data_IF_443840208999
#
_entry.id   IF_443840208999
#
_cell.length_a   1.000
_cell.length_b   1.000
_cell.length_c   1.000
_cell.angle_alpha   90.00
_cell.angle_beta   90.00
_cell.angle_gamma   90.00
#
_symmetry.space_group_name_H-M   'P 1'
#
loop_
_entity.id
_entity.type
_entity.pdbx_description
1 polymer ?
#
# COMPACT_ATOMS: atom_id res chain seq x y z
N UNK A 1 1.35 -19.13 20.37
CA UNK A 1 0.78 -17.62 19.65
C UNK A 1 -0.52 -16.85 20.12
N UNK A 2 -1.31 -17.90 20.46
CA UNK A 2 -2.36 -17.62 20.88
C UNK A 2 -2.85 -17.76 22.23
N UNK A 3 -2.17 -18.79 22.85
CA UNK A 3 -2.06 -19.36 24.41
C UNK A 3 -1.50 -17.74 24.82
N UNK A 4 0.11 -17.29 24.36
CA UNK A 4 0.66 -16.51 24.97
C UNK A 4 -0.01 -15.19 25.03
N UNK A 5 -1.13 -14.70 24.02
CA UNK A 5 -1.47 -13.29 24.04
C UNK A 5 -2.94 -13.87 25.06
N UNK A 6 -3.60 -14.82 24.82
CA UNK A 6 -4.60 -15.14 26.20
C UNK A 6 -4.16 -14.93 27.65
N UNK A 7 -2.91 -15.71 27.80
CA UNK A 7 -2.11 -15.26 28.79
C UNK A 7 -1.79 -13.47 29.06
N UNK A 8 -1.52 -12.89 28.15
CA UNK A 8 -0.95 -11.20 28.16
C UNK A 8 -2.57 -10.62 28.98
N UNK A 9 -3.56 -11.10 27.64
CA UNK A 9 -4.72 -10.69 27.69
C UNK A 9 -5.72 -10.73 29.75
N UNK A 10 -5.18 -11.51 29.96
CA UNK A 10 -5.96 -12.59 31.69
C UNK A 10 -4.62 -11.85 32.32
N UNK A 11 -3.65 -11.68 32.25
CA UNK A 11 -2.66 -10.82 32.91
C UNK A 11 -2.91 -9.26 33.21
N UNK A 12 -3.58 -8.67 31.97
CA UNK A 12 -3.63 -7.12 32.36
C UNK A 12 -5.21 -7.15 32.60
N UNK A 13 -5.81 -8.36 32.62
CA UNK A 13 -7.30 -8.08 32.82
C UNK A 13 -7.98 -8.16 34.58
N UNK A 14 -6.31 -8.62 35.46
CA UNK A 14 -6.91 -8.43 36.49
C UNK A 14 -6.50 -6.79 37.47
N UNK A 15 -5.83 -6.33 36.11
CA UNK A 15 -5.85 -4.95 36.41
C UNK A 15 -6.93 -3.88 35.81
N UNK A 16 -7.21 -2.96 36.91
CA UNK A 16 -8.47 -2.46 36.89
C UNK A 16 -8.41 -1.21 35.50
N UNK A 17 -8.28 -1.69 34.81
CA UNK A 17 -7.74 -0.44 33.65
C UNK A 17 -9.30 0.02 33.08
N UNK A 18 -9.56 1.42 32.78
CA UNK A 18 -10.59 1.90 32.08
C UNK A 18 -10.53 1.20 30.14
N UNK A 19 -11.46 1.66 29.71
CA UNK A 19 -11.51 1.04 28.63
C UNK A 19 -10.76 1.70 27.09
N UNK A 20 -10.56 3.14 27.69
CA UNK A 20 -9.48 3.60 26.65
C UNK A 20 -8.25 2.74 27.29
N UNK A 21 -7.35 2.77 28.42
CA UNK A 21 -6.46 2.19 28.88
C UNK A 21 -6.28 0.90 28.70
N UNK A 22 -7.60 0.05 28.34
CA UNK A 22 -7.12 -1.17 27.81
C UNK A 22 -6.32 -1.65 26.17
N UNK A 23 -7.14 -0.33 25.43
CA UNK A 23 -7.02 -0.56 24.26
C UNK A 23 -5.68 -0.06 23.81
N UNK A 24 -4.61 1.24 24.82
CA UNK A 24 -3.29 1.51 24.95
C UNK A 24 -2.39 0.20 25.63
N UNK A 25 -3.01 -0.71 26.57
CA UNK A 25 -2.39 -1.65 26.65
C UNK A 25 -2.43 -2.62 25.58
N UNK A 26 -2.98 -2.95 24.86
CA UNK A 26 -2.76 -3.71 23.68
C UNK A 26 -2.10 -3.33 22.75
N UNK A 27 -2.02 -2.11 22.42
CA UNK A 27 -1.07 -1.39 21.52
C UNK A 27 -0.04 -0.90 21.90
N UNK A 28 0.57 -1.14 23.29
CA UNK A 28 1.93 -1.44 23.79
C UNK A 28 2.69 -2.67 24.51
N UNK A 29 1.33 -3.81 24.51
CA UNK A 29 2.23 -5.07 25.05
C UNK A 29 1.80 -5.97 23.63
N UNK A 30 0.60 -5.56 23.30
CA UNK A 30 0.35 -6.89 22.04
C UNK A 30 0.68 -6.76 20.70
N UNK A 31 0.66 -5.56 20.40
CA UNK A 31 1.12 -5.05 18.81
C UNK A 31 2.25 -5.65 18.52
N UNK A 32 3.34 -4.91 19.62
CA UNK A 32 4.63 -4.92 19.12
C UNK A 32 5.27 -6.87 18.83
N UNK A 33 4.45 -7.61 19.78
CA UNK A 33 4.24 -9.09 19.63
C UNK A 33 4.03 -9.86 17.91
N UNK A 34 2.79 -9.09 17.75
CA UNK A 34 2.21 -9.50 16.83
C UNK A 34 2.76 -8.87 15.31
N UNK A 35 3.44 -8.05 15.54
CA UNK A 35 4.31 -6.99 14.39
C UNK A 35 5.45 -8.12 14.43
N UNK A 36 5.97 -8.13 15.32
CA UNK A 36 7.28 -9.10 15.00
C UNK A 36 7.13 -10.74 14.31
N UNK A 37 6.19 -11.21 14.95
CA UNK A 37 5.93 -12.35 14.31
C UNK A 37 5.14 -12.16 12.96
N UNK A 38 4.95 -11.68 12.60
CA UNK A 38 4.73 -11.37 11.03
C UNK A 38 5.74 -11.02 9.87
N UNK A 39 6.65 -10.22 10.69
CA UNK A 39 7.89 -9.66 9.90
C UNK A 39 8.96 -11.12 9.85
N UNK A 40 8.73 -11.78 10.90
CA UNK A 40 9.79 -12.92 10.96
C UNK A 40 9.22 -14.42 10.40
N UNK A 41 7.95 -14.63 10.17
CA UNK A 41 7.31 -15.40 9.97
C UNK A 41 7.08 -15.31 8.11
N UNK A 42 7.65 -15.75 7.31
CA UNK A 42 7.73 -15.89 5.76
C UNK A 42 5.86 -16.68 5.48
N UNK A 43 5.23 -16.88 6.05
CA UNK A 43 3.90 -17.98 5.91
C UNK A 43 2.80 -17.37 5.74
N UNK A 44 1.95 -17.51 4.99
CA UNK A 44 0.64 -17.48 4.86
C UNK A 44 -0.26 -17.65 6.01
N UNK A 45 -0.84 -16.50 6.97
CA UNK A 45 -1.88 -17.22 7.98
C UNK A 45 -2.84 -17.41 7.01
N UNK A 46 -4.27 -18.00 8.08
CA UNK A 46 -4.83 -18.81 7.74
C UNK A 46 -5.78 -17.25 8.08
N UNK A 47 -7.06 -16.99 7.27
CA UNK A 47 -8.15 -15.68 7.33
C UNK A 47 -8.58 -16.07 8.75
N UNK A 48 -8.79 -17.45 9.57
CA UNK A 48 -9.51 -17.79 10.66
C UNK A 48 -9.07 -17.47 11.09
N UNK A 49 -7.37 -17.72 11.85
CA UNK A 49 -6.80 -17.81 12.86
C UNK A 49 -6.50 -16.27 12.91
N UNK A 50 -6.33 -14.98 12.01
CA UNK A 50 -6.47 -13.42 12.30
C UNK A 50 -7.65 -13.68 13.15
N UNK A 51 -8.43 -13.99 12.71
CA UNK A 51 -10.44 -13.67 13.00
C UNK A 51 -10.53 -14.09 14.49
N UNK A 52 -10.20 -15.37 15.01
CA UNK A 52 -9.71 -15.63 15.85
C UNK A 52 -8.68 -14.76 17.01
N UNK A 53 -7.52 -14.35 16.51
CA UNK A 53 -7.18 -13.12 16.93
C UNK A 53 -7.66 -11.51 17.49
N UNK A 54 -8.29 -11.78 16.44
CA UNK A 54 -9.29 -10.45 16.36
C UNK A 54 -10.42 -10.52 17.73
N UNK A 55 -10.83 -11.62 17.64
CA UNK A 55 -11.79 -12.38 18.58
C UNK A 55 -11.39 -12.48 20.38
N UNK A 56 -10.12 -12.87 20.36
CA UNK A 56 -9.83 -12.26 21.62
C UNK A 56 -9.23 -11.24 21.83
N UNK A 57 -8.76 -10.25 21.06
CA UNK A 57 -8.53 -8.69 21.31
C UNK A 57 -10.15 -8.04 21.52
N UNK A 58 -11.03 -8.26 21.08
CA UNK A 58 -12.12 -7.28 20.97
C UNK A 58 -13.01 -8.08 22.77
N UNK A 59 -12.97 -9.47 23.05
CA UNK A 59 -13.31 -10.32 23.98
C UNK A 59 -12.19 -9.31 25.32
N UNK A 60 -11.04 -9.21 25.50
CA UNK A 60 -10.24 -8.22 26.36
C UNK A 60 -10.71 -6.60 26.66
N UNK A 61 -10.95 -5.95 24.96
CA UNK A 61 -11.69 -4.71 25.14
C UNK A 61 -13.15 -4.53 26.13
N UNK A 62 -13.96 -5.66 25.61
CA UNK A 62 -15.00 -5.52 26.12
C UNK A 62 -15.41 -6.46 27.67
N UNK A 63 -14.26 -6.64 28.30
CA UNK A 63 -14.53 -7.43 29.41
C UNK A 63 -15.07 -9.10 29.49
N UNK A 64 -15.07 -9.48 28.22
CA UNK A 64 -15.98 -10.41 27.99
C UNK A 64 -17.68 -10.25 27.55
N UNK A 65 -17.92 -8.95 27.77
CA UNK A 65 -19.25 -8.55 27.45
C UNK A 65 -19.57 -8.64 26.22
N UNK A 66 -21.11 -7.78 25.70
CA UNK A 66 -21.17 -8.05 24.11
C UNK A 66 -20.82 -6.63 23.84
N UNK A 67 -19.77 -6.36 22.33
CA UNK A 67 -19.28 -5.59 21.83
C UNK A 67 -20.56 -4.46 21.83
N UNK A 68 -20.57 -2.93 22.37
CA UNK A 68 -21.44 -2.46 22.30
C UNK A 68 -21.71 -1.54 20.66
N UNK A 69 -20.51 -1.59 20.06
CA UNK A 69 -19.82 -0.53 18.98
C UNK A 69 -19.51 -1.93 17.50
N UNK A 70 -19.84 -1.71 16.76
CA UNK A 70 -19.66 -2.60 15.63
C UNK A 70 -17.89 -2.31 15.04
N UNK A 71 -17.28 -3.30 14.99
CA UNK A 71 -15.75 -3.52 14.93
C UNK A 71 -15.15 -2.74 13.47
N UNK A 72 -15.99 -2.71 13.20
CA UNK A 72 -15.44 -1.49 11.95
C UNK A 72 -15.39 -0.41 12.05
N UNK A 73 -15.95 0.22 13.14
CA UNK A 73 -16.08 1.40 13.69
C UNK A 73 -15.07 1.44 14.55
N UNK A 74 -14.72 0.24 15.77
CA UNK A 74 -13.96 0.55 16.81
C UNK A 74 -12.88 0.24 16.10
N UNK A 75 -12.80 -0.39 15.31
CA UNK A 75 -10.99 -0.29 14.37
C UNK A 75 -10.39 0.27 13.89
N UNK A 76 -11.44 2.18 13.37
CA UNK A 76 -10.77 3.44 12.42
C UNK A 76 -10.06 3.99 13.66
N UNK A 77 -9.69 5.07 13.34
CA UNK A 77 -8.89 6.04 13.64
C UNK A 77 -9.80 6.74 14.61
N UNK A 78 -9.21 7.49 15.83
CA UNK A 78 -9.95 8.52 16.14
C UNK A 78 -10.56 9.53 15.35
N UNK A 79 -9.52 9.78 14.61
CA UNK A 79 -9.69 11.48 13.20
C UNK A 79 -11.04 10.87 11.82
N UNK A 80 -10.73 9.33 12.06
CA UNK A 80 -11.74 8.64 11.42
C UNK A 80 -13.24 8.83 12.37
N UNK A 81 -13.55 9.07 13.69
CA UNK A 81 -14.85 9.16 14.03
C UNK A 81 -15.07 7.82 14.61
N UNK A 82 -13.43 6.80 15.08
CA UNK A 82 -13.72 5.37 15.31
C UNK A 82 -12.58 5.55 17.14
N UNK A 83 -12.43 4.70 17.47
CA UNK A 83 -11.72 4.16 18.78
C UNK A 83 -10.42 4.10 19.02
N UNK A 84 -9.93 3.26 17.82
CA UNK A 84 -8.88 3.10 17.06
C UNK A 84 -7.88 1.77 18.03
N UNK A 85 -8.84 0.76 18.07
CA UNK A 85 -8.44 -1.27 18.18
C UNK A 85 -7.56 -1.53 16.97
N UNK A 86 -6.20 -2.03 17.57
CA UNK A 86 -5.84 -2.28 16.34
C UNK A 86 -6.50 -3.51 15.72
N UNK A 87 -6.80 -3.44 14.19
CA UNK A 87 -7.25 -4.30 13.58
C UNK A 87 -5.61 -5.73 12.75
N UNK A 88 -5.88 -6.85 13.84
CA UNK A 88 -5.12 -7.83 13.45
C UNK A 88 -4.99 -7.84 11.63
N UNK A 89 -5.85 -8.11 11.12
CA UNK A 89 -5.46 -8.42 9.67
C UNK A 89 -5.24 -7.61 8.83
N UNK A 90 -5.24 -5.73 9.17
CA UNK A 90 -5.24 -4.82 8.77
C UNK A 90 -3.39 -4.45 8.53
N UNK A 91 -2.92 -5.25 10.13
CA UNK A 91 -1.49 -5.08 10.50
C UNK A 91 -1.07 -6.52 9.70
N UNK A 92 -1.36 -7.82 9.60
CA UNK A 92 -0.61 -8.34 8.88
C UNK A 92 -0.71 -7.73 7.30
N UNK A 93 -1.50 -7.59 7.17
CA UNK A 93 -1.51 -6.93 5.25
C UNK A 93 -0.47 -6.04 5.24
N UNK A 94 -0.44 -5.03 5.96
CA UNK A 94 0.33 -3.72 5.97
C UNK A 94 2.09 -4.40 6.32
N UNK A 95 2.26 -5.53 6.74
CA UNK A 95 3.38 -6.01 6.98
C UNK A 95 3.83 -6.21 5.61
N UNK A 96 2.98 -7.27 5.45
CA UNK A 96 3.65 -7.79 3.90
C UNK A 96 3.31 -6.72 2.81
N UNK A 97 2.70 -5.57 2.78
CA UNK A 97 3.21 -4.44 1.78
C UNK A 97 4.25 -4.15 2.07
N UNK A 98 4.82 -3.64 3.71
CA UNK A 98 6.24 -3.37 3.99
C UNK A 98 7.15 -4.31 3.49
N UNK A 99 7.16 -5.73 3.60
CA UNK A 99 7.87 -6.39 2.35
C UNK A 99 8.15 -6.28 1.29
N UNK A 100 6.79 -6.16 0.90
CA UNK A 100 7.16 -6.06 -0.78
C UNK A 100 7.49 -4.78 -1.13
N UNK A 101 7.06 -3.69 -0.51
CA UNK A 101 7.88 -2.78 -0.60
C UNK A 101 9.44 -3.18 -0.01
N UNK A 102 9.73 -3.19 0.31
CA UNK A 102 11.64 -3.22 0.51
C UNK A 102 12.14 -4.16 -0.88
N UNK A 103 11.61 -4.72 -1.80
CA UNK A 103 11.62 -4.81 -3.11
C UNK A 103 12.43 -4.07 -4.27
N UNK A 104 11.37 -2.70 -3.53
CA UNK A 104 11.40 -1.81 -4.89
C UNK A 104 12.31 -0.77 -4.47
N UNK A 105 13.03 -0.63 -3.21
CA UNK A 105 14.01 0.50 -2.67
C UNK A 105 15.42 -0.12 -3.31
N UNK A 106 15.84 0.78 -3.75
CA UNK A 106 17.27 0.76 -3.56
C UNK A 106 18.15 0.21 -2.40
N UNK A 107 19.58 -0.36 -2.71
CA UNK A 107 19.81 -0.62 -1.83
C UNK A 107 20.50 0.39 -0.97
N UNK A 108 20.95 0.08 0.67
CA UNK A 108 21.12 -0.84 1.21
C UNK A 108 19.91 -1.50 1.92
N UNK A 109 18.94 -2.57 0.70
CA UNK A 109 17.85 -3.20 2.03
C UNK A 109 18.54 -4.52 2.96
N UNK A 110 17.45 -5.27 3.70
CA UNK A 110 17.61 -6.29 4.26
C UNK A 110 18.08 -7.42 3.30
N UNK A 111 19.10 -8.16 4.16
CA UNK A 111 19.79 -9.39 2.72
C UNK A 111 18.35 -10.20 2.07
N UNK A 112 17.33 -10.44 2.63
CA UNK A 112 16.61 -11.33 2.20
C UNK A 112 15.88 -10.78 0.44
N UNK A 113 16.07 -9.59 0.50
CA UNK A 113 15.81 -8.95 -0.71
C UNK A 113 16.49 -9.46 -1.61
N UNK A 114 18.04 -9.48 -1.92
CA UNK A 114 19.02 -9.45 -2.58
C UNK A 114 18.55 -10.86 -2.91
N UNK A 115 18.39 -12.48 -1.65
CA UNK A 115 17.78 -13.37 -2.09
C UNK A 115 16.74 -13.60 -3.13
N UNK A 116 15.31 -12.76 -2.93
CA UNK A 116 14.63 -13.20 -3.56
C UNK A 116 14.72 -12.06 -4.97
N UNK A 117 15.57 -11.35 -5.12
CA UNK A 117 15.65 -10.78 -6.38
C UNK A 117 16.51 -11.91 -7.43
N UNK A 118 17.21 -12.45 -6.96
CA UNK A 118 18.30 -13.30 -7.83
C UNK A 118 16.77 -14.36 -8.00
N UNK A 119 15.81 -15.18 -7.21
CA UNK A 119 15.11 -15.64 -8.34
C UNK A 119 14.27 -14.67 -9.29
N UNK A 120 13.90 -13.31 -9.50
CA UNK A 120 12.96 -12.86 -10.41
C UNK A 120 14.00 -12.46 -11.63
N UNK A 121 15.47 -12.75 -11.39
CA UNK A 121 15.95 -12.85 -13.21
C UNK A 121 15.68 -13.59 -14.11
N UNK A 122 15.55 -12.85 -15.32
CA UNK A 122 16.32 -11.62 -15.56
C UNK A 122 15.65 -10.45 -15.25
N UNK A 123 14.61 -10.37 -14.50
CA UNK A 123 13.17 -9.31 -14.30
C UNK A 123 13.21 -8.55 -13.28
N UNK A 124 13.66 -7.43 -13.10
CA UNK A 124 13.65 -6.45 -12.06
C UNK A 124 12.14 -6.99 -10.99
N UNK A 125 12.55 -6.73 -9.43
CA UNK A 125 11.23 -7.05 -8.74
C UNK A 125 10.08 -6.15 -8.93
N UNK A 126 10.23 -5.00 -9.90
CA UNK A 126 9.44 -3.78 -10.04
C UNK A 126 8.48 -4.40 -10.88
N UNK A 127 8.70 -5.04 -12.08
CA UNK A 127 7.88 -5.60 -13.03
C UNK A 127 7.08 -6.84 -12.48
N UNK A 128 7.62 -7.24 -11.35
CA UNK A 128 6.81 -8.50 -10.88
C UNK A 128 5.68 -7.83 -9.89
N UNK A 129 6.12 -6.64 -9.09
CA UNK A 129 4.80 -6.33 -8.08
C UNK A 129 4.25 -5.24 -9.11
N UNK A 130 4.52 -4.65 -9.72
CA UNK A 130 3.73 -3.32 -10.44
C UNK A 130 2.78 -4.10 -11.65
N UNK A 131 3.47 -5.30 -12.26
CA UNK A 131 2.40 -4.85 -13.50
C UNK A 131 1.28 -5.99 -13.66
N UNK A 132 -0.16 -5.76 -14.63
CA UNK A 132 -0.85 -6.82 -14.06
C UNK A 132 -0.24 -7.76 -14.30
N UNK A 133 -1.72 -9.08 -13.70
CA UNK A 133 -1.49 -10.52 -14.09
C UNK A 133 -1.11 -10.70 -14.98
N UNK A 134 -1.60 -10.29 -16.07
CA UNK A 134 -1.86 -10.36 -17.53
C UNK A 134 -0.54 -10.09 -18.37
N UNK A 135 0.02 -9.04 -18.20
CA UNK A 135 1.44 -8.62 -18.60
C UNK A 135 2.59 -9.18 -18.29
N UNK A 136 2.53 -9.76 -16.91
CA UNK A 136 3.69 -10.48 -16.30
C UNK A 136 4.47 -11.39 -17.07
N UNK A 137 5.60 -11.76 -17.09
CA UNK A 137 6.61 -12.98 -17.38
C UNK A 137 6.00 -13.99 -17.01
N UNK A 138 5.99 -15.63 -17.88
CA UNK A 138 6.37 -16.45 -17.15
C UNK A 138 7.15 -17.04 -16.45
N UNK A 139 7.30 -16.81 -15.17
CA UNK A 139 8.11 -17.26 -13.91
C UNK A 139 8.48 -18.65 -13.34
N UNK A 140 9.66 -19.59 -13.18
CA UNK A 140 9.79 -20.83 -12.83
C UNK A 140 8.97 -20.36 -11.20
N UNK A 141 8.65 -21.38 -10.49
CA UNK A 141 8.16 -21.42 -9.12
C UNK A 141 8.51 -20.99 -8.28
N UNK A 142 8.02 -19.94 -7.69
CA UNK A 142 8.21 -18.86 -6.48
C UNK A 142 8.39 -19.83 -5.09
N UNK A 143 9.36 -19.48 -4.24
CA UNK A 143 9.51 -19.83 -2.81
C UNK A 143 7.78 -19.37 -2.28
N UNK A 144 7.31 -20.01 -1.28
CA UNK A 144 6.08 -19.77 -0.69
C UNK A 144 6.12 -18.46 -0.05
N UNK A 145 7.50 -17.77 0.09
CA UNK A 145 7.20 -16.44 0.67
C UNK A 145 6.96 -15.39 -0.47
N UNK A 146 7.68 -15.36 -1.17
CA UNK A 146 7.78 -14.84 -3.17
C UNK A 146 6.50 -14.71 -3.52
N UNK A 147 5.76 -16.33 -3.23
CA UNK A 147 4.22 -16.28 -3.89
C UNK A 147 3.60 -15.66 -3.03
N UNK A 148 3.47 -15.54 -1.97
CA UNK A 148 3.19 -14.90 -0.69
C UNK A 148 2.85 -13.48 -0.67
N UNK A 149 3.85 -13.01 -0.41
CA UNK A 149 4.33 -11.34 -0.88
C UNK A 149 3.46 -11.15 -2.15
N UNK A 150 3.95 -11.20 -3.47
CA UNK A 150 3.09 -11.09 -4.98
C UNK A 150 1.73 -11.02 -4.94
N UNK A 151 0.90 -12.01 -3.84
CA UNK A 151 -0.47 -12.35 -3.82
C UNK A 151 -0.90 -11.19 -3.01
N UNK A 152 -0.45 -10.81 -1.94
CA UNK A 152 -1.20 -9.95 -0.90
C UNK A 152 -0.75 -8.69 -1.48
N UNK A 153 0.35 -8.05 -2.45
CA UNK A 153 0.57 -7.13 -3.02
C UNK A 153 -0.68 -6.97 -4.12
N UNK A 154 -0.85 -8.15 -5.25
CA UNK A 154 -2.40 -7.56 -5.98
C UNK A 154 -3.11 -7.27 -5.45
N UNK A 155 -3.46 -7.82 -4.47
CA UNK A 155 -5.06 -8.00 -3.86
C UNK A 155 -4.98 -6.94 -2.90
N UNK A 156 -4.07 -6.10 -2.87
CA UNK A 156 -4.44 -4.70 -1.92
C UNK A 156 -4.30 -3.54 -3.08
N UNK A 157 -3.43 -3.50 -3.68
CA UNK A 157 -2.68 -3.21 -4.73
C UNK A 157 -4.06 -2.01 -5.65
N UNK A 158 -4.53 -3.56 -6.08
CA UNK A 158 -6.21 -3.32 -6.90
C UNK A 158 -6.72 -2.09 -5.79
N UNK A 159 -7.01 -2.30 -4.67
CA UNK A 159 -7.65 -1.34 -3.73
C UNK A 159 -7.17 0.26 -3.53
N UNK A 160 -5.54 0.46 -3.49
CA UNK A 160 -5.16 1.21 -2.93
C UNK A 160 -5.01 2.28 -4.06
N UNK A 161 -4.56 1.97 -5.49
CA UNK A 161 -4.57 2.62 -6.86
C UNK A 161 -5.44 3.24 -6.88
N UNK A 162 -6.70 3.02 -6.91
CA UNK A 162 -7.98 3.68 -7.77
C UNK A 162 -7.47 3.19 -9.46
N UNK A 163 -7.86 2.01 -9.48
CA UNK A 163 -7.67 1.49 -11.11
C UNK A 163 -6.98 2.45 -12.14
N UNK A 164 -5.91 2.21 -12.01
CA UNK A 164 -5.19 2.83 -13.40
C UNK A 164 -4.33 1.10 -13.17
N UNK A 165 -4.06 0.99 -15.13
CA UNK A 165 -3.30 -0.82 -15.25
C UNK A 165 -1.79 -0.51 -14.57
N UNK A 166 -1.24 0.83 -14.63
CA UNK A 166 0.60 0.83 -14.36
C UNK A 166 0.24 1.96 -13.05
N UNK A 167 1.35 1.68 -12.39
CA UNK A 167 1.66 2.56 -11.16
C UNK A 167 2.40 3.25 -11.76
N UNK A 168 2.16 5.11 -11.63
CA UNK A 168 3.25 5.68 -11.90
C UNK A 168 4.07 6.06 -11.27
N UNK A 169 4.50 5.12 -9.80
CA UNK A 169 5.70 4.92 -9.42
C UNK A 169 6.43 3.68 -9.98
N UNK A 170 5.99 3.63 -11.64
CA UNK A 170 6.95 2.28 -11.94
C UNK A 170 8.35 2.88 -12.36
N UNK A 171 9.48 2.16 -12.26
CA UNK A 171 10.33 2.44 -13.37
C UNK A 171 10.26 2.67 -14.50
N UNK A 172 11.17 3.27 -15.18
CA UNK A 172 11.11 3.05 -16.35
C UNK A 172 11.68 1.72 -17.32
N UNK A 173 12.48 0.69 -16.31
CA UNK A 173 12.71 -0.42 -16.52
C UNK A 173 11.08 -1.58 -16.95
N UNK A 174 10.36 -1.25 -16.41
CA UNK A 174 9.21 -1.93 -16.41
C UNK A 174 8.71 -1.80 -17.87
N UNK A 175 8.89 -0.15 -18.77
CA UNK A 175 8.35 -0.68 -20.16
C UNK A 175 9.26 -0.79 -20.96
N UNK A 176 10.23 -0.51 -21.05
CA UNK A 176 11.83 -1.94 -21.37
C UNK A 176 11.22 -3.07 -21.59
N UNK A 177 10.23 -4.31 -20.91
CA UNK A 177 9.61 -5.28 -20.60
C UNK A 177 8.78 -5.17 -21.51
N UNK A 178 8.03 -4.24 -21.91
CA UNK A 178 6.83 -4.08 -22.87
C UNK A 178 6.44 -3.61 -24.21
N UNK A 179 7.77 -2.55 -24.06
CA UNK A 179 7.93 -2.06 -25.81
C UNK A 179 8.94 -2.34 -25.94
N UNK A 180 8.83 -3.28 -27.51
CA UNK A 180 9.89 -3.56 -28.29
C UNK A 180 10.64 -2.65 -28.54
N UNK A 181 12.48 -2.68 -28.48
CA UNK A 181 13.53 -2.34 -28.68
C UNK A 181 13.92 -0.76 -28.57
N UNK A 182 12.91 -1.02 -26.91
CA UNK A 182 13.20 0.37 -25.81
C UNK A 182 14.44 0.10 -24.76
N UNK A 183 15.41 0.60 -24.96
CA UNK A 183 16.28 0.82 -23.65
C UNK A 183 15.93 1.83 -22.71
N UNK A 184 15.30 1.01 -21.33
CA UNK A 184 15.21 2.17 -20.70
C UNK A 184 16.39 3.14 -19.49
N UNK A 185 17.61 2.30 -19.85
CA UNK A 185 18.94 2.78 -19.16
C UNK A 185 19.57 4.37 -20.27
N UNK A 186 18.74 4.87 -21.26
CA UNK A 186 19.25 5.60 -22.03
C UNK A 186 18.22 7.07 -21.16
N UNK A 187 17.03 6.41 -21.05
CA UNK A 187 16.26 7.54 -20.30
C UNK A 187 16.89 7.57 -18.77
N UNK A 188 17.36 6.52 -17.86
CA UNK A 188 18.36 7.07 -16.73
C UNK A 188 19.50 7.34 -16.46
N UNK A 189 19.95 7.51 -17.23
CA UNK A 189 21.33 8.43 -17.94
C UNK A 189 20.78 10.10 -17.85
N UNK A 190 20.18 10.38 -18.45
CA UNK A 190 18.94 11.79 -18.32
C UNK A 190 18.15 12.28 -16.53
N UNK A 191 18.61 11.58 -16.07
CA UNK A 191 18.18 11.33 -14.37
C UNK A 191 16.06 10.83 -14.39
N UNK A 192 15.89 10.64 -15.60
CA UNK A 192 14.29 10.42 -16.01
C UNK A 192 14.34 8.64 -15.62
N UNK A 193 13.83 8.34 -14.65
CA UNK A 193 13.52 7.45 -13.79
C UNK A 193 12.28 6.48 -13.96
N UNK A 194 11.26 7.31 -13.87
CA UNK A 194 9.35 7.22 -13.32
C UNK A 194 8.93 7.63 -14.13
N UNK A 195 7.54 6.90 -14.25
CA UNK A 195 6.59 7.20 -15.18
C UNK A 195 6.03 8.25 -14.86
N UNK A 196 6.13 8.71 -13.59
CA UNK A 196 5.58 10.25 -12.72
C UNK A 196 6.13 11.15 -13.06
N UNK A 197 7.44 10.98 -13.99
CA UNK A 197 8.08 12.43 -14.54
C UNK A 197 7.66 12.66 -15.44
N UNK A 198 6.51 11.91 -16.59
CA UNK A 198 6.00 12.80 -17.57
C UNK A 198 5.18 12.90 -17.36
N UNK A 199 4.58 13.58 -15.88
CA UNK A 199 3.13 13.90 -15.90
C UNK A 199 3.30 14.90 -14.96
N UNK A 200 2.66 16.24 -15.09
CA UNK A 200 2.28 17.67 -14.65
C UNK A 200 1.00 17.65 -13.91
N UNK A 201 0.34 18.28 -13.00
CA UNK A 201 -1.11 18.93 -12.60
C UNK A 201 -1.15 18.70 -13.94
N UNK A 202 -1.45 19.32 -15.00
CA UNK A 202 -2.24 19.93 -16.07
C UNK A 202 -2.18 18.27 -17.82
N UNK A 203 -1.33 17.25 -16.75
CA UNK A 203 -1.57 15.93 -17.67
C UNK A 203 0.05 15.70 -17.80
N UNK A 204 -0.08 14.86 -19.06
CA UNK A 204 0.95 14.59 -19.84
C UNK A 204 1.64 15.79 -20.68
N UNK A 205 3.31 15.40 -20.08
CA UNK A 205 4.20 16.36 -21.24
C UNK A 205 4.60 16.72 -21.85
N UNK A 206 4.42 17.83 -22.52
CA UNK A 206 4.86 17.79 -24.17
C UNK A 206 6.44 17.40 -24.50
N UNK A 207 7.07 16.72 -25.43
CA UNK A 207 8.43 16.63 -25.39
C UNK A 207 9.39 17.82 -25.07
N UNK A 208 9.19 18.56 -25.75
CA UNK A 208 9.90 20.16 -25.58
C UNK A 208 10.12 20.35 -23.72
N UNK A 209 9.30 20.73 -23.08
CA UNK A 209 9.07 20.82 -21.38
C UNK A 209 10.40 19.80 -20.93
N UNK A 210 10.28 18.39 -21.62
CA UNK A 210 11.07 17.28 -20.92
C UNK A 210 12.44 17.64 -21.52
N UNK A 211 12.36 18.06 -22.62
CA UNK A 211 14.06 18.60 -22.98
C UNK A 211 14.43 19.95 -22.19
N UNK A 212 13.48 21.04 -21.97
CA UNK A 212 13.90 22.19 -20.99
C UNK A 212 14.21 21.64 -19.55
N UNK A 213 13.33 20.81 -18.93
CA UNK A 213 13.61 19.82 -17.70
C UNK A 213 14.75 19.03 -17.35
N UNK A 214 14.99 18.33 -18.41
CA UNK A 214 16.15 16.99 -17.91
C UNK A 214 17.07 17.24 -18.96
N UNK A 215 17.66 17.86 -20.05
CA UNK A 215 18.12 18.06 -20.92
C UNK A 215 18.65 17.30 -21.90
N UNK A 216 16.99 16.32 -22.41
CA UNK A 216 17.20 15.07 -23.08
C UNK A 216 17.54 15.27 -24.32
N UNK A 217 18.24 14.50 -25.55
CA UNK A 217 18.63 14.74 -26.52
C UNK A 217 17.58 14.51 -27.98
N UNK A 218 16.90 15.28 -28.61
CA UNK A 218 16.05 15.21 -29.49
C UNK A 218 15.83 13.97 -30.13
N UNK A 219 17.10 12.95 -30.01
CA UNK A 219 16.99 11.63 -30.57
C UNK A 219 16.21 10.49 -29.77
N UNK A 220 15.94 11.15 -28.38
CA UNK A 220 14.77 10.04 -27.94
C UNK A 220 13.42 10.46 -28.09
N UNK A 221 13.34 11.20 -29.59
CA UNK A 221 11.59 11.81 -29.45
C UNK A 221 11.04 10.36 -29.81
N UNK A 222 10.98 9.66 -30.71
CA UNK A 222 10.53 8.12 -31.28
C UNK A 222 10.58 7.28 -29.94
N UNK A 223 11.06 7.44 -29.12
CA UNK A 223 11.18 6.69 -27.86
C UNK A 223 9.93 6.87 -26.73
N UNK A 224 9.98 8.54 -26.80
CA UNK A 224 9.09 9.04 -26.37
C UNK A 224 7.76 8.47 -26.76
N UNK A 225 7.51 8.74 -27.91
CA UNK A 225 6.58 8.40 -28.74
C UNK A 225 6.22 7.25 -28.64
N UNK A 226 6.68 6.12 -28.48
CA UNK A 226 6.59 4.83 -27.71
C UNK A 226 5.77 4.99 -26.35
N UNK A 227 6.28 5.18 -25.57
CA UNK A 227 5.91 5.18 -24.35
C UNK A 227 4.61 5.99 -24.27
N UNK A 228 3.88 7.23 -25.03
CA UNK A 228 2.72 7.77 -25.33
C UNK A 228 1.87 6.95 -26.12
N UNK A 229 2.17 6.01 -27.08
CA UNK A 229 1.41 5.22 -27.42
C UNK A 229 1.11 4.14 -26.36
N UNK A 230 2.15 3.28 -25.74
CA UNK A 230 1.77 2.14 -24.45
C UNK A 230 0.36 3.02 -23.34
N UNK A 231 0.78 4.49 -23.16
CA UNK A 231 -0.06 4.58 -22.36
C UNK A 231 -1.25 4.89 -23.11
N UNK A 232 -1.25 5.43 -24.57
CA UNK A 232 -2.49 5.39 -24.94
C UNK A 232 -3.60 4.24 -24.94
N UNK A 233 -2.66 3.25 -25.06
CA UNK A 233 -3.39 1.95 -25.23
C UNK A 233 -3.88 1.19 -23.82
N UNK A 234 -3.16 1.49 -23.00
CA UNK A 234 -3.18 1.05 -21.32
C UNK A 234 -4.75 1.87 -20.95
N UNK A 235 -5.43 2.80 -22.04
CA UNK A 235 -6.56 3.70 -21.89
C UNK A 235 -6.59 4.95 -21.02
N UNK A 236 -5.27 5.77 -20.77
CA UNK A 236 -4.80 6.91 -20.30
C UNK A 236 -5.03 7.50 -21.70
N UNK A 237 -5.15 7.36 -23.05
CA UNK A 237 -4.83 7.80 -24.68
C UNK A 237 -6.28 9.03 -24.51
N UNK A 238 -7.34 9.17 -24.05
CA UNK A 238 -8.33 10.03 -24.06
C UNK A 238 -8.18 10.82 -22.75
N UNK A 239 -7.23 10.69 -22.08
CA UNK A 239 -7.43 11.47 -20.61
C UNK A 239 -6.31 12.13 -20.18
N UNK A 240 -4.91 11.97 -20.98
CA UNK A 240 -3.75 12.18 -20.60
C UNK A 240 -3.64 13.86 -20.25
N UNK A 241 -4.73 14.63 -21.13
CA UNK A 241 -4.51 15.76 -21.02
C UNK A 241 -5.58 16.83 -20.01
N UNK A 242 -6.67 15.42 -19.57
CA UNK A 242 -7.97 16.49 -18.93
C UNK A 242 -7.72 16.23 -17.34
N UNK A 243 -7.48 14.91 -16.77
CA UNK A 243 -7.37 15.57 -15.34
C UNK A 243 -6.65 14.40 -15.15
N UNK A 244 -5.34 14.68 -14.30
CA UNK A 244 -4.21 13.80 -13.34
C UNK A 244 -5.13 12.56 -12.50
N UNK A 245 -4.53 11.91 -12.34
CA UNK A 245 -4.38 11.11 -11.01
C UNK A 245 -3.12 11.23 -10.39
N UNK A 246 -3.41 12.03 -9.20
CA UNK A 246 -2.00 12.33 -8.52
C UNK A 246 -1.50 11.08 -8.23
N UNK A 247 -0.33 10.63 -7.89
CA UNK A 247 0.39 9.79 -7.09
C UNK A 247 -0.58 9.03 -5.84
N UNK A 248 -1.12 7.99 -6.13
CA UNK A 248 -1.59 7.48 -5.35
C UNK A 248 -0.51 7.55 -3.49
N UNK A 249 -1.74 7.58 -2.46
CA UNK A 249 -0.48 8.10 -1.33
C UNK A 249 0.31 6.44 -1.14
N UNK A 250 -0.59 5.22 -1.64
CA UNK A 250 0.49 4.32 -1.63
C UNK A 250 1.30 4.57 -2.51
N UNK A 251 1.78 4.27 -4.02
CA UNK A 251 2.79 4.69 -4.91
C UNK A 251 3.55 6.12 -4.19
N UNK A 252 3.27 6.96 -3.28
CA UNK A 252 3.77 8.37 -3.28
C UNK A 252 4.98 7.67 -2.14
N UNK A 253 4.25 6.75 -1.25
CA UNK A 253 5.20 6.09 0.16
C UNK A 253 6.14 4.76 -0.34
N UNK A 254 5.75 4.22 -1.36
CA UNK A 254 6.61 3.62 -2.20
C UNK A 254 7.73 4.36 -3.19
N UNK A 255 7.49 5.62 -3.10
CA UNK A 255 9.22 6.10 -4.28
C UNK A 255 9.32 7.12 -3.45
N UNK A 256 8.86 7.61 -2.08
CA UNK A 256 9.92 8.45 -1.30
C UNK A 256 9.66 7.99 0.00
N UNK A 257 9.95 6.67 0.57
CA UNK A 257 10.33 6.68 1.99
C UNK A 257 10.57 7.29 3.37
N UNK A 258 9.54 8.44 3.50
CA UNK A 258 9.78 8.58 4.35
C UNK A 258 9.57 8.26 5.43
N UNK A 259 10.45 8.30 6.70
CA UNK A 259 11.22 7.39 7.55
C UNK A 259 10.72 5.75 7.35
N UNK A 260 11.60 5.07 7.41
CA UNK A 260 11.50 3.78 7.13
C UNK A 260 10.72 3.15 8.37
N UNK A 261 11.21 3.62 9.94
CA UNK A 261 10.47 3.68 11.11
C UNK A 261 9.12 3.69 11.01
N UNK A 262 8.26 4.10 10.49
CA UNK A 262 6.73 4.39 10.05
C UNK A 262 5.60 3.45 8.64
N UNK A 263 6.62 2.29 8.19
CA UNK A 263 6.30 2.27 7.02
C UNK A 263 4.81 1.24 6.87
N UNK A 264 4.86 0.37 7.98
CA UNK A 264 3.64 -0.08 8.80
C UNK A 264 2.62 0.66 9.26
N UNK A 265 2.24 1.33 10.14
CA UNK A 265 1.67 2.72 10.62
C UNK A 265 1.33 2.85 9.23
N UNK A 266 1.70 3.80 8.57
CA UNK A 266 1.44 4.30 7.15
C UNK A 266 0.42 3.61 6.23
N UNK A 267 1.35 2.31 5.82
CA UNK A 267 0.32 1.06 5.32
C UNK A 267 -1.32 0.51 5.51
N UNK A 268 -0.99 0.81 7.19
CA UNK A 268 -2.10 0.55 8.00
C UNK A 268 -3.16 1.34 7.75
N UNK A 269 -2.96 2.66 7.91
CA UNK A 269 -3.56 4.20 7.80
C UNK A 269 -4.78 3.74 6.31
N UNK A 270 -3.57 3.59 5.17
CA UNK A 270 -3.88 3.36 4.16
C UNK A 270 -5.02 2.26 3.48
N UNK A 271 -4.63 1.13 4.18
CA UNK A 271 -5.12 0.29 3.92
C UNK A 271 -6.70 0.39 4.91
N UNK A 272 -6.92 1.28 6.32
CA UNK A 272 -7.97 1.20 7.14
C UNK A 272 -9.00 2.32 6.49
N UNK A 273 -8.19 3.73 5.87
CA UNK A 273 -9.07 4.83 5.01
C UNK A 273 -9.66 4.27 3.55
N UNK A 274 -9.27 3.43 3.11
CA UNK A 274 -9.50 2.82 1.79
C UNK A 274 -10.23 1.74 2.18
N UNK A 275 -10.87 1.12 2.72
CA UNK A 275 -11.96 0.49 3.43
C UNK A 275 -13.40 1.05 4.34
N UNK A 276 -12.30 2.17 4.82
CA UNK A 276 -13.32 3.33 5.68
C UNK A 276 -14.34 4.43 4.92
N UNK A 277 -14.94 3.57 3.84
CA UNK A 277 -16.01 4.20 3.04
C UNK A 277 -17.19 3.79 3.40
N UNK A 278 -17.74 4.38 4.53
CA UNK A 278 -19.30 4.22 4.59
C UNK A 278 -19.45 5.41 5.67
N UNK A 279 -18.70 6.01 6.35
CA UNK A 279 -19.03 7.48 7.39
C UNK A 279 -19.80 8.50 6.72
N UNK A 280 -19.25 8.64 5.03
CA UNK A 280 -19.98 9.87 4.29
C UNK A 280 -21.70 9.66 4.40
N UNK A 281 -22.22 8.39 4.94
CA UNK A 281 -23.88 8.69 4.99
C UNK A 281 -24.54 9.24 5.56
N UNK A 282 -24.00 9.19 7.26
CA UNK A 282 -24.43 9.90 8.26
C UNK A 282 -23.70 11.42 8.38
N UNK A 283 -22.75 11.98 7.72
CA UNK A 283 -22.27 13.10 7.47
C UNK A 283 -23.35 13.95 6.19
N UNK A 284 -23.55 13.23 4.90
CA UNK A 284 -24.47 13.19 3.99
C UNK A 284 -25.89 13.62 4.36
N UNK A 285 -26.24 12.87 5.18
CA UNK A 285 -27.42 12.81 5.63
C UNK A 285 -27.84 14.12 6.54
N UNK A 286 -27.08 14.36 7.81
CA UNK A 286 -26.65 15.52 8.22
C UNK A 286 -26.41 16.54 7.51
N UNK A 287 -25.51 16.85 7.02
CA UNK A 287 -25.42 17.83 5.81
C UNK A 287 -26.64 18.21 4.80
N UNK A 288 -27.50 17.17 4.49
CA UNK A 288 -28.66 17.13 3.74
C UNK A 288 -29.38 17.81 4.68
N UNK A 289 -29.87 17.64 6.28
CA UNK A 289 -30.60 18.13 7.04
C UNK A 289 -30.60 19.30 6.92
N UNK A 290 -29.00 19.88 7.35
CA UNK A 290 -29.01 20.93 8.00
C UNK A 290 -28.85 22.02 6.46
N UNK A 291 -29.06 21.45 5.71
CA UNK A 291 -28.65 22.17 4.59
C UNK A 291 -27.31 23.00 4.07
N UNK A 292 -26.69 22.41 5.19
CA UNK A 292 -24.93 22.79 4.55
C UNK A 292 -23.75 22.14 4.89
N UNK A 293 -22.76 22.45 4.13
CA UNK A 293 -21.54 21.50 4.31
C UNK A 293 -21.07 22.06 5.44
N UNK A 294 -20.59 21.02 6.34
CA UNK A 294 -19.83 21.25 7.69
C UNK A 294 -18.11 21.03 7.44
N UNK A 295 -17.13 21.58 7.64
CA UNK A 295 -15.78 21.66 7.48
C UNK A 295 -15.44 20.44 8.36
N UNK A 296 -14.40 19.92 8.01
CA UNK A 296 -14.44 18.58 8.80
C UNK A 296 -13.65 18.79 10.47
N UNK A 297 -13.35 19.76 10.58
CA UNK A 297 -12.92 20.09 12.42
C UNK A 297 -14.55 20.34 13.38
N UNK A 298 -15.67 20.80 12.12
CA UNK A 298 -16.93 21.13 13.10
C UNK A 298 -17.96 19.36 13.43
N UNK A 299 -16.80 18.47 12.75
CA UNK A 299 -17.44 16.81 12.98
C UNK A 299 -16.69 16.15 13.94
#
# INVERSE_FOLDING_TARGET
MLTQLRNLCMNWSKVEVSWAGRIAALKMSLLPKLLYLFRALPIALPRTYLLNLQSVLSKFVWRGKRPRVRAALLNQSIEGGGIGVPNVLMYYKASMLTASQALLMTPPGPQWTRLLSAYFLPYSPSIILWLPRSLRPKLPPLPPFASLLRREWDYNTAKLINYHPIALADPLTVLGHLIPHFDPRVWTLHAVTRLSQFFNQEGFLPFSRLIDKYDIPHSLWLSYGQIRSQLALWGLGGKLSSTRPLLSPFETTCTHPLERRKMISICYDLLLTSTANKHWKYQRNWEKDLGRELPREQW
#
